data_IF_603943362587
#
_entry.id   IF_603943362587
#
_cell.length_a   1.000
_cell.length_b   1.000
_cell.length_c   1.000
_cell.angle_alpha   90.00
_cell.angle_beta   90.00
_cell.angle_gamma   90.00
#
_symmetry.space_group_name_H-M   'P 1'
#
loop_
_entity.id
_entity.type
_entity.pdbx_description
1 polymer ?
#
# COMPACT_ATOMS: atom_id res chain seq x y z
N UNK A 1 10.96 -31.31 2.59
CA UNK A 1 10.62 -29.91 2.14
C UNK A 1 11.06 -28.98 2.61
N UNK A 2 11.59 -27.94 1.83
CA UNK A 2 11.93 -26.96 2.68
C UNK A 2 11.64 -25.25 1.88
N UNK A 3 11.06 -24.62 2.76
CA UNK A 3 10.46 -23.28 1.99
C UNK A 3 11.21 -22.55 2.32
N UNK A 4 11.64 -21.19 1.43
CA UNK A 4 11.96 -20.00 1.24
C UNK A 4 11.61 -19.40 0.96
N UNK A 5 10.98 -17.76 1.99
CA UNK A 5 10.64 -16.77 1.95
C UNK A 5 10.82 -15.66 2.60
N UNK A 6 11.13 -14.18 2.46
CA UNK A 6 10.99 -14.02 0.70
C UNK A 6 12.36 -14.48 0.13
N UNK A 7 12.39 -15.08 -0.85
CA UNK A 7 14.02 -15.73 -1.53
C UNK A 7 14.76 -14.43 -2.04
N UNK A 8 14.32 -13.40 -2.42
CA UNK A 8 15.01 -12.62 -2.76
C UNK A 8 15.90 -11.71 -1.99
N UNK A 9 15.56 -11.66 0.15
CA UNK A 9 16.39 -11.46 0.97
C UNK A 9 17.64 -12.22 1.21
N UNK A 10 17.57 -12.65 0.46
CA UNK A 10 19.23 -14.15 0.74
C UNK A 10 20.40 -13.03 -0.16
N UNK A 11 21.06 -12.64 0.93
CA UNK A 11 22.21 -12.16 0.47
C UNK A 11 23.27 -13.25 -0.20
N UNK A 12 24.66 -12.30 -1.11
CA UNK A 12 25.38 -12.53 -1.83
C UNK A 12 25.95 -14.47 -1.35
N UNK A 13 25.69 -14.73 -0.39
CA UNK A 13 26.94 -15.51 0.55
C UNK A 13 25.94 -16.91 0.52
N UNK A 14 24.01 -16.31 1.08
CA UNK A 14 23.76 -17.45 1.51
C UNK A 14 22.89 -17.74 -0.02
N UNK A 15 23.16 -16.88 -1.13
CA UNK A 15 22.52 -17.42 -2.05
C UNK A 15 23.57 -18.28 -2.90
N UNK A 16 24.73 -18.23 -2.87
CA UNK A 16 26.05 -19.08 -3.17
C UNK A 16 26.02 -19.96 -2.80
N UNK A 17 25.47 -20.54 -1.04
CA UNK A 17 25.99 -21.68 -0.51
C UNK A 17 24.41 -22.36 -0.83
N UNK A 18 23.52 -21.89 -1.18
CA UNK A 18 21.99 -22.88 -1.63
C UNK A 18 22.46 -23.18 -2.92
N UNK A 19 23.20 -22.66 -4.26
CA UNK A 19 23.59 -22.74 -5.34
C UNK A 19 23.70 -24.85 -5.33
N UNK A 20 24.97 -24.85 -4.83
CA UNK A 20 25.03 -25.81 -4.18
C UNK A 20 24.02 -27.00 -4.05
N UNK A 21 23.22 -27.10 -3.21
CA UNK A 21 21.87 -27.53 -2.71
C UNK A 21 20.71 -27.66 -3.98
N UNK A 22 20.95 -26.44 -4.96
CA UNK A 22 20.72 -26.80 -6.23
C UNK A 22 20.88 -27.99 -7.42
N UNK A 23 21.85 -27.55 -7.36
CA UNK A 23 22.83 -28.29 -7.91
C UNK A 23 22.82 -30.43 -7.53
N UNK A 24 23.06 -30.34 -6.52
CA UNK A 24 22.86 -31.40 -5.84
C UNK A 24 22.52 -31.96 -4.94
N UNK A 25 20.87 -31.66 -4.98
CA UNK A 25 20.14 -31.71 -3.89
C UNK A 25 19.93 -33.07 -2.75
N UNK A 26 19.77 -33.14 -1.93
CA UNK A 26 19.36 -34.43 -1.01
C UNK A 26 18.58 -35.30 -1.69
N UNK A 27 18.67 -36.59 -1.68
CA UNK A 27 17.59 -37.52 -1.90
C UNK A 27 15.78 -36.99 -1.17
N UNK A 28 15.52 -37.25 -1.94
CA UNK A 28 13.96 -36.54 -1.77
C UNK A 28 13.25 -35.61 -0.96
N UNK A 29 14.52 -34.27 -1.50
CA UNK A 29 14.17 -32.98 -0.47
C UNK A 29 13.38 -31.89 -2.11
N UNK A 30 12.42 -31.35 -1.48
CA UNK A 30 11.96 -30.67 -2.33
C UNK A 30 11.84 -28.95 -1.91
N UNK A 31 12.62 -28.29 -2.73
CA UNK A 31 12.77 -26.55 -2.10
C UNK A 31 11.45 -26.06 -3.18
N UNK A 32 10.74 -24.86 -2.19
CA UNK A 32 9.80 -23.80 -2.55
C UNK A 32 10.50 -22.80 -2.20
N UNK A 33 10.74 -21.87 -3.04
CA UNK A 33 11.00 -20.39 -2.97
C UNK A 33 10.18 -19.46 -3.25
N UNK A 34 9.39 -18.75 -2.43
CA UNK A 34 8.78 -17.42 -2.71
C UNK A 34 9.25 -16.21 -3.12
N UNK A 35 9.16 -15.69 -3.92
CA UNK A 35 9.48 -14.81 -4.42
C UNK A 35 8.65 -13.64 -5.07
N UNK A 36 8.46 -12.14 -4.29
CA UNK A 36 7.49 -11.02 -4.56
C UNK A 36 8.23 -10.24 -6.11
N UNK A 37 9.62 -10.39 -5.85
CA UNK A 37 10.27 -9.44 -7.14
C UNK A 37 11.51 -10.79 -7.79
N UNK A 38 11.06 -11.79 -8.22
CA UNK A 38 12.30 -12.25 -8.85
C UNK A 38 13.15 -12.01 -9.74
N UNK A 39 12.73 -10.76 -10.07
CA UNK A 39 14.13 -10.07 -10.92
C UNK A 39 15.26 -9.73 -9.82
N UNK A 40 15.47 -9.58 -8.61
CA UNK A 40 16.15 -9.80 -7.84
C UNK A 40 17.34 -10.84 -7.21
N UNK A 41 16.42 -11.81 -7.49
CA UNK A 41 17.23 -13.19 -7.87
C UNK A 41 18.38 -12.99 -8.63
N UNK A 42 19.14 -14.20 -7.81
CA UNK A 42 20.62 -14.53 -8.93
C UNK A 42 20.00 -14.94 -9.91
N UNK A 43 20.10 -14.69 -11.37
CA UNK A 43 20.32 -15.94 -12.69
C UNK A 43 20.29 -17.17 -12.25
N UNK A 44 21.33 -17.48 -11.44
CA UNK A 44 22.02 -18.53 -11.20
C UNK A 44 20.79 -19.73 -10.50
N UNK A 45 20.35 -19.13 -9.47
CA UNK A 45 18.89 -19.57 -8.82
C UNK A 45 17.76 -20.23 -9.63
N UNK A 46 17.53 -18.86 -10.56
CA UNK A 46 16.74 -18.48 -11.46
C UNK A 46 16.42 -19.89 -12.38
N UNK A 47 17.89 -20.17 -12.72
CA UNK A 47 17.95 -21.48 -14.32
C UNK A 47 17.37 -22.30 -13.81
N UNK A 48 17.94 -22.51 -12.45
CA UNK A 48 17.74 -23.90 -11.96
C UNK A 48 16.37 -24.22 -11.08
N UNK A 49 15.23 -23.44 -10.79
CA UNK A 49 14.06 -23.47 -10.69
C UNK A 49 12.87 -24.03 -11.99
N UNK A 50 12.26 -24.84 -11.46
CA UNK A 50 11.47 -24.07 -12.24
C UNK A 50 10.00 -23.17 -11.96
N UNK A 51 9.78 -22.08 -12.49
CA UNK A 51 8.84 -21.13 -12.43
C UNK A 51 7.43 -21.14 -12.61
N UNK A 52 6.73 -20.86 -10.98
CA UNK A 52 5.16 -20.71 -11.11
C UNK A 52 5.13 -19.37 -10.76
N UNK A 53 4.25 -18.67 -11.99
CA UNK A 53 4.02 -17.65 -11.64
C UNK A 53 2.45 -17.91 -11.15
N UNK A 54 2.28 -17.02 -10.27
CA UNK A 54 0.60 -16.92 -9.39
C UNK A 54 0.23 -15.33 -9.68
N UNK A 55 -0.96 -16.11 -10.70
CA UNK A 55 -1.33 -14.93 -11.43
C UNK A 55 -2.86 -14.49 -10.37
N UNK A 56 -3.18 -13.33 -10.01
CA UNK A 56 -4.27 -12.71 -9.38
C UNK A 56 -5.78 -13.53 -9.86
N UNK A 57 -6.57 -14.35 -9.51
CA UNK A 57 -8.09 -14.88 -9.71
C UNK A 57 -8.53 -13.26 -10.61
N UNK A 58 -9.77 -13.88 -11.53
CA UNK A 58 -10.70 -12.67 -11.91
C UNK A 58 -11.44 -12.13 -10.99
N UNK A 59 -11.84 -10.83 -11.31
CA UNK A 59 -12.41 -9.99 -9.73
C UNK A 59 -14.18 -10.41 -9.89
N UNK A 60 -14.21 -11.18 -10.54
CA UNK A 60 -15.75 -11.85 -10.50
C UNK A 60 -15.53 -13.25 -9.69
N UNK A 61 -14.18 -14.09 -9.80
CA UNK A 61 -14.28 -15.11 -8.95
C UNK A 61 -13.80 -14.28 -7.21
N UNK A 62 -12.91 -13.37 -7.71
CA UNK A 62 -12.46 -12.63 -6.02
C UNK A 62 -13.87 -12.11 -5.19
N UNK A 63 -14.54 -11.75 -5.91
CA UNK A 63 -16.32 -10.82 -5.19
C UNK A 63 -16.89 -12.48 -5.07
N UNK A 64 -17.18 -13.55 -5.81
CA UNK A 64 -17.48 -14.72 -5.39
C UNK A 64 -17.17 -15.24 -4.22
N UNK A 65 -15.84 -15.29 -4.06
CA UNK A 65 -15.06 -15.67 -3.33
C UNK A 65 -15.34 -14.75 -1.70
N UNK A 66 -15.01 -13.56 -1.90
CA UNK A 66 -15.44 -12.92 -1.02
C UNK A 66 -17.17 -12.51 0.32
N UNK A 67 -17.89 -13.18 -0.94
CA UNK A 67 -19.34 -13.03 -0.57
C UNK A 67 -19.73 -14.50 -0.02
N UNK A 68 -19.25 -15.47 -0.35
CA UNK A 68 -18.70 -16.86 0.62
C UNK A 68 -18.28 -16.35 2.02
N UNK A 69 -17.14 -15.59 2.18
CA UNK A 69 -16.64 -15.17 2.94
C UNK A 69 -17.61 -14.31 4.01
N UNK A 70 -19.03 -14.16 3.85
CA UNK A 70 -19.74 -12.76 4.31
C UNK A 70 -19.33 -11.23 4.39
N UNK A 71 -18.44 -11.08 3.53
CA UNK A 71 -18.35 -9.94 2.70
C UNK A 71 -19.34 -9.20 2.22
N UNK A 72 -20.20 -8.10 2.46
CA UNK A 72 -21.08 -7.29 1.59
C UNK A 72 -20.54 -6.99 0.39
N UNK A 73 -21.43 -7.34 -0.48
CA UNK A 73 -21.38 -7.17 -1.76
C UNK A 73 -20.64 -5.41 -2.17
N UNK A 74 -21.63 -4.39 -1.19
CA UNK A 74 -21.20 -3.01 -1.66
C UNK A 74 -19.49 -2.54 -0.95
N UNK A 75 -19.44 -3.26 -0.42
CA UNK A 75 -18.00 -3.32 0.06
C UNK A 75 -17.23 -3.88 -0.73
N UNK A 76 -17.15 -4.98 -1.51
CA UNK A 76 -16.05 -5.90 -1.86
C UNK A 76 -15.26 -5.48 -2.87
N UNK A 77 -15.80 -4.13 -3.74
CA UNK A 77 -15.13 -3.29 -4.62
C UNK A 77 -14.13 -1.95 -3.94
N UNK A 78 -14.60 -1.74 -3.10
CA UNK A 78 -13.57 -1.00 -2.10
C UNK A 78 -12.44 -1.39 -1.25
N UNK A 79 -13.01 -2.46 -0.81
CA UNK A 79 -12.36 -3.67 -0.28
C UNK A 79 -11.20 -4.55 -0.76
N UNK A 80 -11.14 -4.67 -2.11
CA UNK A 80 -10.36 -5.05 -3.18
C UNK A 80 -8.85 -4.19 -4.06
N UNK A 81 -9.68 -2.72 -3.81
CA UNK A 81 -9.06 -1.77 -4.31
C UNK A 81 -8.19 -1.51 -3.37
N UNK A 82 -8.07 -1.43 -2.13
CA UNK A 82 -7.98 -0.64 -0.94
C UNK A 82 -5.94 -2.01 -0.65
N UNK A 83 -6.91 -3.35 -1.06
CA UNK A 83 -5.92 -4.56 -0.72
C UNK A 83 -5.68 -4.70 -1.66
N UNK A 84 -5.02 -4.05 -3.37
CA UNK A 84 -4.54 -4.10 -4.30
C UNK A 84 -4.85 -5.50 -5.07
N UNK A 85 -6.16 -5.82 -4.71
CA UNK A 85 -6.89 -7.15 -5.42
C UNK A 85 -6.34 -8.17 -4.81
N UNK A 86 -6.15 -7.98 -3.51
CA UNK A 86 -5.19 -9.38 -2.98
C UNK A 86 -6.90 -9.62 -1.39
N UNK A 87 -6.91 -10.92 -1.78
CA UNK A 87 -8.55 -11.02 -1.23
C UNK A 87 -8.62 -11.57 0.32
N UNK A 88 -7.30 -12.20 0.70
CA UNK A 88 -7.18 -12.25 1.99
C UNK A 88 -7.27 -10.87 2.95
N UNK A 89 -6.32 -10.27 1.87
CA UNK A 89 -6.03 -8.94 2.68
C UNK A 89 -7.32 -8.04 2.67
N UNK A 90 -8.01 -8.39 1.62
CA UNK A 90 -9.40 -7.38 1.32
C UNK A 90 -10.55 -8.16 2.80
N UNK A 91 -10.66 -9.40 3.10
CA UNK A 91 -11.16 -10.27 3.94
C UNK A 91 -10.73 -9.49 5.32
N UNK A 92 -9.72 -9.58 5.47
CA UNK A 92 -9.02 -8.93 6.84
C UNK A 92 -9.52 -8.16 7.39
N UNK A 93 -9.39 -6.68 6.11
CA UNK A 93 -10.37 -5.63 6.17
C UNK A 93 -11.29 -5.29 6.29
N UNK A 94 -12.51 -6.44 5.88
CA UNK A 94 -13.56 -6.80 6.14
C UNK A 94 -14.30 -6.98 7.92
N UNK A 95 -12.89 -7.96 8.27
CA UNK A 95 -13.47 -8.38 9.68
C UNK A 95 -12.65 -7.14 10.44
N UNK A 96 -11.96 -6.40 10.25
CA UNK A 96 -10.88 -5.69 11.25
C UNK A 96 -11.72 -3.85 11.27
N UNK A 97 -11.29 -3.33 12.22
CA UNK A 97 -11.70 -1.68 12.32
C UNK A 97 -11.21 -0.88 11.14
N UNK A 98 -10.40 -1.73 10.62
CA UNK A 98 -9.68 -0.91 9.33
C UNK A 98 -10.46 0.18 8.35
N UNK A 99 -11.71 -0.26 8.54
CA UNK A 99 -12.58 0.96 7.30
C UNK A 99 -13.14 2.40 8.51
N UNK A 100 -13.26 1.75 9.51
CA UNK A 100 -13.42 3.13 10.25
C UNK A 100 -12.54 3.67 10.92
N UNK A 101 -11.32 3.24 10.90
CA UNK A 101 -10.03 4.17 11.41
C UNK A 101 -9.37 5.06 10.05
N UNK A 102 -9.76 4.38 8.96
CA UNK A 102 -9.45 4.99 7.65
C UNK A 102 -10.11 6.20 7.42
N UNK A 103 -11.77 6.19 8.05
CA UNK A 103 -12.65 7.31 8.01
C UNK A 103 -12.12 8.15 8.65
N UNK A 104 -11.69 8.04 10.20
CA UNK A 104 -11.30 8.94 11.06
C UNK A 104 -10.06 9.70 10.10
N UNK A 105 -9.22 9.01 10.24
CA UNK A 105 -7.97 9.45 9.57
C UNK A 105 -7.71 10.89 8.34
N UNK A 106 -8.49 9.78 7.58
CA UNK A 106 -9.63 10.71 6.57
C UNK A 106 -9.69 12.63 6.57
N UNK A 107 -10.87 11.80 7.52
CA UNK A 107 -11.67 13.13 8.48
C UNK A 107 -10.80 14.16 9.26
N UNK A 108 -9.71 13.98 9.58
CA UNK A 108 -8.88 14.52 10.37
C UNK A 108 -7.78 15.27 9.52
N UNK A 109 -7.19 14.61 8.35
CA UNK A 109 -6.67 14.99 7.28
C UNK A 109 -6.90 15.84 6.61
N UNK A 110 -7.93 15.65 6.30
CA UNK A 110 -8.70 16.73 5.01
C UNK A 110 -8.78 18.14 5.74
N UNK A 111 -8.70 18.47 6.48
CA UNK A 111 -9.33 19.69 7.50
C UNK A 111 -7.79 20.38 7.20
N UNK A 112 -6.96 19.88 7.62
CA UNK A 112 -5.16 20.65 7.64
C UNK A 112 -4.89 21.74 6.33
N UNK A 113 -4.96 21.09 4.92
CA UNK A 113 -5.16 22.25 4.19
C UNK A 113 -5.85 23.16 3.88
N UNK A 114 -7.10 23.02 4.68
CA UNK A 114 -7.90 23.79 4.88
C UNK A 114 -7.79 24.96 6.18
N UNK A 115 -6.90 24.98 6.81
CA UNK A 115 -6.26 25.20 7.96
C UNK A 115 -7.43 25.18 9.27
N UNK A 116 -8.28 24.19 8.95
CA UNK A 116 -8.63 24.25 10.00
C UNK A 116 -8.56 22.97 11.54
N UNK A 117 -7.29 22.39 11.39
CA UNK A 117 -6.44 21.97 12.31
C UNK A 117 -5.10 21.49 12.20
N UNK A 118 -4.42 21.27 13.26
CA UNK A 118 -3.11 21.80 13.64
C UNK A 118 -1.93 20.11 13.12
N UNK A 119 -1.16 20.54 12.15
CA UNK A 119 -0.39 19.16 12.04
C UNK A 119 0.33 18.71 13.03
N UNK A 120 0.87 19.20 13.86
CA UNK A 120 1.08 18.95 14.87
C UNK A 120 0.58 17.74 15.76
N UNK A 121 -0.66 18.08 15.98
CA UNK A 121 -1.43 17.62 16.99
C UNK A 121 -1.70 15.83 16.11
N UNK A 122 -2.21 16.31 14.79
CA UNK A 122 -2.15 15.14 13.88
C UNK A 122 -1.61 14.17 14.01
N UNK A 123 0.00 14.49 13.98
CA UNK A 123 1.06 13.92 14.00
C UNK A 123 1.37 13.23 15.18
N UNK A 124 1.31 13.35 16.46
CA UNK A 124 0.73 12.77 17.65
C UNK A 124 -0.02 11.77 18.17
N UNK A 125 -1.22 11.97 17.18
CA UNK A 125 -2.67 11.00 17.62
C UNK A 125 -2.22 10.04 16.39
N UNK A 126 -1.23 10.23 15.37
CA UNK A 126 -1.48 9.49 14.45
C UNK A 126 0.28 8.36 15.16
N UNK A 127 1.16 8.92 15.81
CA UNK A 127 2.30 8.13 16.22
C UNK A 127 2.06 6.96 16.95
N UNK A 128 0.91 6.47 17.59
CA UNK A 128 0.58 5.03 17.89
C UNK A 128 -0.50 4.21 16.76
N UNK A 129 -0.20 4.67 15.75
CA UNK A 129 -1.12 4.15 14.40
C UNK A 129 0.44 3.40 14.24
N UNK A 130 -0.39 1.85 12.71
CA UNK A 130 0.66 1.52 12.13
C UNK A 130 1.39 2.15 10.52
N UNK A 131 2.58 2.36 10.17
CA UNK A 131 3.03 3.85 9.37
C UNK A 131 2.74 2.81 7.99
N UNK A 132 2.50 1.27 8.36
CA UNK A 132 2.42 0.34 6.96
C UNK A 132 0.81 0.70 7.06
N UNK A 133 0.09 1.36 7.36
CA UNK A 133 -1.29 1.25 7.21
C UNK A 133 -1.48 2.70 6.10
N UNK A 134 -1.32 3.51 7.55
CA UNK A 134 -1.57 5.29 7.33
C UNK A 134 -1.00 5.46 6.00
N UNK A 135 0.57 5.06 5.40
CA UNK A 135 0.74 5.36 4.43
C UNK A 135 0.78 5.33 3.06
N UNK A 136 -0.41 4.04 2.62
CA UNK A 136 -0.81 3.37 1.61
C UNK A 136 -2.07 4.33 1.40
N UNK A 137 -3.09 4.81 2.85
CA UNK A 137 -3.45 5.26 2.41
C UNK A 137 -3.24 6.74 2.09
N UNK A 138 -2.90 7.85 2.52
CA UNK A 138 -2.20 9.02 1.88
C UNK A 138 -2.09 9.22 0.56
N UNK A 139 -1.11 7.92 0.10
CA UNK A 139 -0.96 7.96 -1.18
C UNK A 139 -2.08 7.18 -1.86
N UNK A 140 -2.84 6.43 -1.63
CA UNK A 140 -4.07 6.41 -2.78
C UNK A 140 -5.14 7.71 -2.42
N UNK A 141 -5.41 8.57 -1.16
CA UNK A 141 -6.14 9.75 -1.38
C UNK A 141 -5.56 10.61 -2.37
N UNK A 142 -4.17 10.59 -2.04
CA UNK A 142 -3.07 11.86 -2.98
C UNK A 142 -3.02 11.65 -4.35
N UNK A 143 -3.47 10.47 -4.49
CA UNK A 143 -3.57 10.10 -6.11
C UNK A 143 -4.57 9.55 -6.79
N UNK A 144 -5.86 10.22 -5.76
CA UNK A 144 -7.40 10.09 -6.59
C UNK A 144 -7.83 11.82 -5.95
N UNK A 145 -6.97 12.29 -5.39
CA UNK A 145 -6.98 13.92 -5.84
C UNK A 145 -6.72 14.14 -7.19
N UNK A 146 -5.32 13.85 -7.24
CA UNK A 146 -4.81 14.03 -8.44
C UNK A 146 -5.90 13.57 -9.84
N UNK A 147 -5.90 12.59 -9.97
CA UNK A 147 -7.53 11.89 -10.77
C UNK A 147 -8.51 12.54 -10.99
N UNK A 148 -8.67 13.00 -9.49
CA UNK A 148 -10.03 14.35 -9.11
C UNK A 148 -9.67 15.99 -10.47
N UNK A 149 -8.45 15.98 -10.31
CA UNK A 149 -8.08 17.26 -10.78
C UNK A 149 -8.35 16.95 -12.47
N UNK A 150 -7.96 16.21 -12.49
CA UNK A 150 -8.16 15.81 -14.65
C UNK A 150 -9.59 15.16 -15.20
N UNK A 151 -10.43 15.07 -14.20
CA UNK A 151 -12.11 14.86 -13.98
C UNK A 151 -12.07 13.22 -14.31
N UNK A 152 -10.79 12.16 -14.15
CA UNK A 152 -11.27 11.26 -14.46
C UNK A 152 -12.70 10.75 -13.62
N UNK A 153 -12.83 9.77 -14.47
CA UNK A 153 -14.44 8.97 -13.55
C UNK A 153 -14.40 8.06 -12.43
N UNK A 154 -15.42 8.21 -11.80
CA UNK A 154 -15.45 7.35 -10.42
C UNK A 154 -15.12 6.19 -10.10
N UNK A 155 -15.32 5.31 -11.25
CA UNK A 155 -14.98 4.16 -11.17
C UNK A 155 -13.39 4.04 -11.71
N UNK A 156 -12.80 4.41 -11.99
CA UNK A 156 -10.90 4.50 -12.04
C UNK A 156 -10.59 4.96 -10.41
N UNK A 157 -11.27 5.16 -9.19
CA UNK A 157 -11.07 5.72 -8.15
C UNK A 157 -10.90 4.39 -7.35
N UNK A 158 -9.59 4.06 -6.60
CA UNK A 158 -9.62 3.44 -5.52
C UNK A 158 -10.27 3.49 -4.10
N UNK A 159 -10.82 4.75 -3.85
CA UNK A 159 -11.18 5.30 -2.58
C UNK A 159 -12.70 6.47 -3.29
N UNK A 160 -13.66 5.52 -3.76
CA UNK A 160 -14.46 5.99 -4.95
C UNK A 160 -15.48 6.28 -3.91
N UNK A 161 -15.61 5.99 -2.21
CA UNK A 161 -16.51 6.26 -0.83
C UNK A 161 -16.42 7.66 -0.68
N UNK A 162 -15.09 8.40 -0.90
CA UNK A 162 -14.27 9.96 -0.51
C UNK A 162 -14.74 10.51 -1.55
N UNK A 163 -14.86 9.81 -2.99
CA UNK A 163 -15.03 10.65 -4.17
C UNK A 163 -15.54 12.31 -4.03
N UNK A 164 -16.82 13.07 -2.93
CA UNK A 164 -17.32 13.99 -3.05
C UNK A 164 -16.18 14.70 -2.57
N UNK A 165 -15.22 14.27 -1.92
CA UNK A 165 -14.25 15.13 -0.76
C UNK A 165 -13.34 14.99 -1.11
N UNK A 166 -12.89 14.42 -1.90
CA UNK A 166 -11.88 14.30 -3.03
C UNK A 166 -11.64 16.01 -4.37
N UNK A 167 -13.25 15.48 -4.63
CA UNK A 167 -14.05 16.51 -5.55
C UNK A 167 -13.46 17.40 -5.22
N UNK A 168 -13.58 18.29 -3.66
CA UNK A 168 -13.83 19.50 -3.31
C UNK A 168 -12.26 20.25 -2.68
N UNK A 169 -11.24 18.36 -2.53
CA UNK A 169 -9.74 18.81 -2.44
C UNK A 169 -9.24 19.56 -4.13
N UNK A 170 -9.55 18.84 -4.78
CA UNK A 170 -8.71 18.62 -6.09
C UNK A 170 -8.90 19.89 -6.70
N UNK A 171 -9.89 20.72 -6.35
CA UNK A 171 -10.07 22.41 -6.72
C UNK A 171 -9.37 23.22 -5.55
N UNK A 172 -8.96 23.20 -4.41
CA UNK A 172 -8.34 24.39 -3.85
C UNK A 172 -6.65 23.77 -3.37
N UNK A 173 -6.28 22.92 -3.81
CA UNK A 173 -4.70 22.04 -3.88
C UNK A 173 -4.20 22.42 -5.25
N UNK A 174 -2.78 23.26 -4.79
CA UNK A 174 -1.86 23.15 -6.07
C UNK A 174 -1.58 21.99 -6.26
N UNK A 175 -1.45 21.58 -8.25
CA UNK A 175 -1.38 20.13 -8.51
C UNK A 175 0.01 20.48 -8.53
N UNK A 176 1.25 20.95 -8.31
CA UNK A 176 2.69 21.05 -8.36
C UNK A 176 2.93 20.83 -7.08
N UNK A 177 2.31 21.50 -6.29
CA UNK A 177 2.49 20.84 -4.65
C UNK A 177 2.25 19.60 -4.20
N UNK A 178 0.75 19.18 -4.71
CA UNK A 178 0.13 17.43 -4.63
C UNK A 178 1.31 16.58 -5.14
N UNK A 179 2.01 16.92 -6.27
CA UNK A 179 2.70 16.01 -6.75
C UNK A 179 4.20 16.09 -5.96
N UNK A 180 4.69 16.90 -5.88
CA UNK A 180 5.61 16.96 -4.48
C UNK A 180 5.78 16.32 -3.17
N UNK A 181 4.41 16.57 -2.66
CA UNK A 181 3.56 15.22 -1.47
C UNK A 181 3.28 14.31 -2.04
N UNK A 182 2.82 13.37 -3.09
CA UNK A 182 2.84 12.39 -3.19
C UNK A 182 4.16 11.52 -2.98
N UNK A 183 5.45 12.54 -3.78
CA UNK A 183 6.90 12.29 -4.15
C UNK A 183 7.39 11.52 -2.42
N UNK A 184 7.03 12.72 -1.91
CA UNK A 184 7.54 12.69 -0.18
C UNK A 184 7.12 11.30 0.78
N UNK A 185 5.70 10.99 0.19
CA UNK A 185 4.97 10.09 0.46
C UNK A 185 5.79 8.33 0.28
N UNK A 186 5.94 8.55 -1.16
CA UNK A 186 6.65 7.55 -1.92
C UNK A 186 8.12 7.32 -1.52
N UNK A 187 8.78 8.04 -0.98
CA UNK A 187 10.23 8.09 -0.66
C UNK A 187 10.15 7.56 1.33
N UNK A 188 8.84 7.73 1.46
CA UNK A 188 8.75 7.66 3.51
C UNK A 188 8.37 6.04 3.17
N UNK A 189 8.06 5.67 2.21
CA UNK A 189 7.09 3.90 1.95
C UNK A 189 8.36 3.59 1.60
N UNK A 190 9.36 3.49 0.99
CA UNK A 190 10.29 2.61 1.15
C UNK A 190 11.36 2.64 2.29
N UNK A 191 11.26 3.69 3.07
CA UNK A 191 12.03 3.59 4.68
C UNK A 191 11.15 3.13 5.67
N UNK A 192 10.39 2.67 5.78
CA UNK A 192 9.23 2.14 6.90
C UNK A 192 10.40 0.71 7.48
N UNK A 193 10.92 0.34 6.62
CA UNK A 193 12.22 -1.15 6.62
C UNK A 193 13.12 -0.66 7.73
N UNK A 194 12.94 0.26 7.96
CA UNK A 194 14.05 1.17 8.54
C UNK A 194 13.61 1.67 9.62
N UNK A 195 14.82 2.10 11.33
CA UNK A 195 14.54 2.80 12.71
C UNK A 195 14.42 4.22 12.39
N UNK A 196 12.96 4.37 11.59
CA UNK A 196 12.41 5.68 11.54
C UNK A 196 11.65 6.65 13.21
N UNK A 197 12.08 7.88 12.85
CA UNK A 197 10.97 8.38 14.20
C UNK A 197 9.87 8.20 13.86
N UNK A 198 9.22 7.97 14.10
CA UNK A 198 7.43 8.18 13.73
C UNK A 198 6.90 9.27 13.91
N UNK A 199 7.37 10.40 14.97
CA UNK A 199 6.80 11.50 15.40
C UNK A 199 7.25 12.33 14.06
N UNK A 200 8.65 12.28 14.00
CA UNK A 200 9.47 12.94 12.85
C UNK A 200 8.56 13.12 11.52
N UNK A 201 8.25 11.57 11.37
CA UNK A 201 8.13 11.20 10.02
C UNK A 201 6.57 11.99 9.28
N UNK A 202 5.80 12.04 10.57
CA UNK A 202 4.29 12.09 10.19
C UNK A 202 4.40 13.86 10.38
N UNK A 203 5.13 14.20 11.49
CA UNK A 203 4.83 15.80 11.23
C UNK A 203 5.74 16.22 9.65
N UNK A 204 6.65 15.78 9.40
CA UNK A 204 7.10 16.38 7.85
C UNK A 204 6.17 15.81 6.80
N UNK A 205 5.26 15.06 6.78
CA UNK A 205 4.42 14.58 5.89
C UNK A 205 3.18 16.03 6.13
N UNK A 206 2.56 16.05 7.44
CA UNK A 206 1.16 16.51 7.87
C UNK A 206 1.71 18.08 7.75
N UNK A 207 2.91 18.70 7.54
CA UNK A 207 3.60 20.13 7.58
C UNK A 207 3.19 20.27 6.02
N UNK A 208 4.10 19.25 5.12
CA UNK A 208 4.21 19.33 3.85
C UNK A 208 2.55 19.81 3.19
N UNK A 209 1.59 18.57 3.50
CA UNK A 209 0.20 18.48 3.46
C UNK A 209 -0.20 20.19 3.59
N UNK A 210 0.44 20.84 4.59
CA UNK A 210 -0.46 21.78 4.70
C UNK A 210 0.03 22.70 3.69
N UNK A 211 1.27 22.72 3.87
CA UNK A 211 1.23 23.62 2.53
C UNK A 211 1.11 23.50 1.15
N UNK A 212 -0.08 22.57 0.81
CA UNK A 212 -0.33 22.06 -0.37
C UNK A 212 -1.47 22.96 -0.79
N UNK A 213 -2.15 23.80 -0.15
CA UNK A 213 -3.29 24.66 -0.19
C UNK A 213 -2.68 25.73 -1.69
N UNK A 214 -3.64 26.28 -2.35
CA UNK A 214 -3.68 27.41 -3.05
C UNK A 214 -3.54 28.37 -2.34
N UNK A 215 -2.52 29.43 -1.90
CA UNK A 215 -2.62 30.78 -1.58
C UNK A 215 -3.55 31.61 -2.09
N UNK A 216 -4.08 32.60 -1.38
CA UNK A 216 -4.97 33.14 -2.55
C UNK A 216 -3.87 34.64 -2.30
#
# INVERSE_FOLDING_TARGET
MVLISPAENMNNNSANAFLKCLEEPPERTMFILLAEKIQILPATIISRCQKLLLMPPRLEELNMWLQKQGVAEQQQELLLNLAGGAPLLALDYAQSNMLEQRQNCFSDWQKIPLANACPIELAEKWHKLPTSQILPWLISWTEDIIKCHFNIENSMLCNADLEKYLNVLSKRLDLKRLYEFHRLLLTNMQRIPTQLNKQLLFEEILITWALTAIKK
#
